data_IF_019537919837
#
_entry.id   IF_019537919837
#
_cell.length_a   1.000
_cell.length_b   1.000
_cell.length_c   1.000
_cell.angle_alpha   90.00
_cell.angle_beta   90.00
_cell.angle_gamma   90.00
#
_symmetry.space_group_name_H-M   'P 1'
#
loop_
_entity.id
_entity.type
_entity.pdbx_description
1 polymer ?
#
# COMPACT_ATOMS: atom_id res chain seq x y z
N UNK A 1 19.35 23.29 16.65
CA UNK A 1 18.04 22.76 16.20
C UNK A 1 18.07 21.54 15.40
N UNK A 2 18.22 20.51 15.63
CA UNK A 2 18.27 19.03 14.58
C UNK A 2 16.55 19.29 13.62
N UNK A 3 16.93 19.73 12.36
CA UNK A 3 16.03 19.23 11.08
C UNK A 3 15.49 18.35 11.16
N UNK A 4 14.17 18.40 11.94
CA UNK A 4 12.92 16.92 12.14
C UNK A 4 12.26 17.36 11.15
N UNK A 5 12.50 16.52 10.01
CA UNK A 5 11.82 17.09 8.86
C UNK A 5 9.85 16.66 9.36
N UNK A 6 9.00 17.95 8.59
CA UNK A 6 7.44 17.75 9.37
C UNK A 6 6.79 16.87 8.08
N UNK A 7 7.53 16.60 7.20
CA UNK A 7 6.93 15.57 5.91
C UNK A 7 7.59 14.13 5.59
N UNK A 8 6.75 13.75 5.44
CA UNK A 8 7.20 12.32 4.49
C UNK A 8 7.69 12.68 3.03
N UNK A 9 8.70 11.71 2.47
CA UNK A 9 8.93 12.13 0.96
C UNK A 9 7.09 12.05 -0.04
N UNK A 10 7.75 12.45 -1.00
CA UNK A 10 6.44 12.83 -1.82
C UNK A 10 5.71 11.96 -2.27
N UNK A 11 6.11 10.35 -2.64
CA UNK A 11 6.00 9.23 -2.79
C UNK A 11 5.34 8.27 -1.63
N UNK A 12 5.49 8.85 -0.70
CA UNK A 12 4.64 8.44 0.74
C UNK A 12 3.60 9.21 1.49
N UNK A 13 3.23 10.19 0.57
CA UNK A 13 2.55 11.44 0.96
C UNK A 13 1.00 10.74 0.82
N UNK A 14 -0.23 10.73 1.32
CA UNK A 14 -1.53 10.20 1.20
C UNK A 14 -1.81 10.26 -0.05
N UNK A 15 -2.48 9.60 -0.35
CA UNK A 15 -3.09 9.40 -2.01
C UNK A 15 -4.05 8.25 -1.55
N UNK A 16 -4.85 8.08 -2.32
CA UNK A 16 -6.41 7.08 -2.54
C UNK A 16 -5.94 5.87 -2.41
N UNK A 17 -4.80 5.13 -2.62
CA UNK A 17 -4.03 4.27 -3.01
C UNK A 17 -3.60 3.56 -1.93
N UNK A 18 -2.68 4.36 -0.76
CA UNK A 18 -1.57 3.97 -0.06
C UNK A 18 -1.67 4.21 1.37
N UNK A 19 -2.80 4.49 1.76
CA UNK A 19 -3.62 4.84 3.44
C UNK A 19 -2.97 3.73 4.29
N UNK A 20 -2.92 2.22 4.15
CA UNK A 20 -2.57 1.35 4.50
C UNK A 20 -1.06 1.45 5.06
N UNK A 21 -0.24 2.00 4.03
CA UNK A 21 0.97 2.49 4.65
C UNK A 21 1.13 3.64 5.37
N UNK A 22 0.81 4.80 4.42
CA UNK A 22 0.64 5.91 5.50
C UNK A 22 0.53 6.01 6.74
N UNK A 23 -0.73 5.53 6.94
CA UNK A 23 -1.13 5.49 8.62
C UNK A 23 0.05 4.96 9.73
N UNK A 24 0.68 3.57 9.44
CA UNK A 24 1.21 3.50 10.20
C UNK A 24 2.71 4.62 10.38
N UNK A 25 2.92 5.25 9.18
CA UNK A 25 4.06 6.14 8.91
C UNK A 25 3.90 7.43 9.87
N UNK A 26 2.62 7.98 9.72
CA UNK A 26 2.13 9.16 9.92
C UNK A 26 1.70 8.99 11.63
N UNK A 27 1.28 8.06 11.97
CA UNK A 27 1.26 7.42 13.21
C UNK A 27 2.47 7.88 14.03
N UNK A 28 3.75 7.41 13.43
CA UNK A 28 5.11 7.10 13.83
C UNK A 28 5.75 8.84 14.08
N UNK A 29 5.19 10.00 12.81
CA UNK A 29 5.69 10.82 12.83
C UNK A 29 4.86 11.96 13.95
N UNK A 30 3.90 11.44 14.13
CA UNK A 30 2.88 12.55 14.86
C UNK A 30 3.22 11.84 16.91
N UNK A 31 3.00 10.56 16.59
CA UNK A 31 4.06 10.18 18.44
C UNK A 31 5.31 10.83 18.14
N UNK A 32 6.24 11.42 17.49
CA UNK A 32 7.26 12.02 17.58
C UNK A 32 7.40 13.28 18.22
N UNK A 33 6.29 13.88 17.82
CA UNK A 33 6.15 15.32 17.91
C UNK A 33 4.91 15.30 19.67
N UNK A 34 4.45 14.12 19.66
CA UNK A 34 2.99 14.07 20.78
C UNK A 34 1.50 14.72 20.46
N UNK A 35 1.69 14.45 19.07
CA UNK A 35 0.44 14.88 18.47
C UNK A 35 -0.70 14.03 18.29
N UNK A 36 0.29 12.48 18.44
CA UNK A 36 -0.69 11.57 17.86
C UNK A 36 -2.53 11.11 18.78
N UNK A 37 -1.75 11.77 20.04
CA UNK A 37 -2.76 11.43 21.44
C UNK A 37 -4.00 12.46 21.07
N UNK A 38 -3.40 13.69 20.79
CA UNK A 38 -4.34 14.97 20.45
C UNK A 38 -5.50 14.20 19.42
N UNK A 39 -4.58 14.32 18.15
CA UNK A 39 -5.43 13.76 16.75
C UNK A 39 -6.44 12.54 17.46
N UNK A 40 -6.55 11.58 17.93
CA UNK A 40 -7.12 10.41 17.98
C UNK A 40 -8.16 10.46 19.26
N UNK A 41 -8.34 11.63 19.79
CA UNK A 41 -9.12 12.06 21.37
C UNK A 41 -8.45 10.90 22.16
N UNK A 42 -7.30 10.59 22.65
CA UNK A 42 -7.09 9.78 23.66
C UNK A 42 -6.69 10.18 25.03
N UNK A 43 -6.60 11.43 24.92
CA UNK A 43 -6.16 12.21 26.24
C UNK A 43 -7.03 12.79 26.86
N UNK A 44 -7.11 12.49 27.86
CA UNK A 44 -7.81 12.91 29.42
C UNK A 44 -8.02 14.54 29.39
N UNK A 45 -9.01 15.04 29.72
CA UNK A 45 -9.09 16.27 29.72
C UNK A 45 -8.17 16.76 30.50
N UNK A 46 -7.51 16.60 31.24
CA UNK A 46 -6.54 16.80 31.99
C UNK A 46 -5.14 17.15 31.72
N UNK A 47 -4.89 16.25 30.60
CA UNK A 47 -3.40 15.97 30.29
C UNK A 47 -3.79 16.97 29.09
N UNK A 48 -5.17 16.81 28.22
CA UNK A 48 -5.12 17.38 27.08
C UNK A 48 -4.71 19.39 27.53
N UNK A 49 -5.37 19.64 28.62
CA UNK A 49 -5.31 21.03 29.50
C UNK A 49 -3.76 21.21 29.60
N UNK A 50 -3.08 20.49 30.29
CA UNK A 50 -1.76 20.20 30.65
C UNK A 50 -0.80 20.77 29.50
N UNK A 51 -1.17 19.78 28.76
CA UNK A 51 -0.72 20.17 27.16
C UNK A 51 -0.65 21.32 26.47
N UNK A 52 -2.27 21.92 25.90
CA UNK A 52 -2.57 23.17 25.64
C UNK A 52 -1.51 24.58 26.25
N UNK A 53 -1.76 24.26 27.64
CA UNK A 53 -1.00 25.42 28.21
C UNK A 53 0.60 25.04 27.61
N UNK A 54 1.44 24.10 27.74
CA UNK A 54 2.64 23.79 27.08
C UNK A 54 2.93 23.98 25.81
N UNK A 55 1.73 23.59 24.50
CA UNK A 55 2.13 24.49 23.29
C UNK A 55 0.64 25.25 22.79
N UNK A 56 0.57 26.14 23.13
CA UNK A 56 -0.30 26.84 22.58
C UNK A 56 -0.57 26.89 20.84
N UNK A 57 -0.14 26.40 20.00
CA UNK A 57 -0.41 26.06 18.60
C UNK A 57 -0.24 24.64 18.42
N UNK A 58 -0.69 23.57 19.09
CA UNK A 58 -0.09 22.34 19.04
C UNK A 58 -1.25 21.54 17.71
N UNK A 59 -2.52 22.44 18.20
CA UNK A 59 -3.76 22.13 17.04
C UNK A 59 -3.51 22.16 15.79
N UNK A 60 -2.41 23.36 15.28
CA UNK A 60 -2.17 24.08 14.21
C UNK A 60 -1.30 23.21 13.64
N UNK A 61 -0.30 22.80 14.59
CA UNK A 61 0.63 22.05 14.17
C UNK A 61 0.62 20.83 13.90
N UNK A 62 0.08 19.59 14.14
CA UNK A 62 -0.80 19.14 14.05
C UNK A 62 -1.72 18.96 12.99
N UNK A 63 -2.87 20.03 13.01
CA UNK A 63 -2.92 19.98 11.49
C UNK A 63 -2.26 20.71 10.37
N UNK A 64 -1.05 21.16 10.46
CA UNK A 64 0.02 21.57 9.44
C UNK A 64 0.56 19.88 9.30
N UNK A 65 1.03 19.23 9.95
CA UNK A 65 1.47 17.79 10.01
C UNK A 65 0.92 16.97 9.40
N UNK A 66 -0.86 16.70 9.09
CA UNK A 66 -1.67 16.29 8.70
C UNK A 66 -1.76 17.06 7.49
N UNK A 67 -1.82 17.78 7.08
CA UNK A 67 -1.69 18.66 5.55
C UNK A 67 -0.85 18.16 4.38
N UNK A 68 0.35 18.62 5.41
CA UNK A 68 1.35 18.85 4.53
C UNK A 68 2.13 16.92 4.15
N UNK A 69 1.49 15.91 4.83
CA UNK A 69 1.59 14.20 4.64
C UNK A 69 0.57 14.05 3.66
N UNK A 70 -0.34 15.24 3.24
CA UNK A 70 -1.68 14.69 2.19
C UNK A 70 -1.43 15.02 0.80
N UNK A 71 -1.89 14.03 -0.20
CA UNK A 71 -2.50 14.73 -1.49
C UNK A 71 -3.12 15.93 -1.48
N UNK A 72 -2.58 16.82 -2.31
CA UNK A 72 -2.93 18.35 -2.26
C UNK A 72 -4.35 18.06 -2.50
N UNK A 73 -4.98 17.35 -3.23
CA UNK A 73 -6.84 17.35 -3.14
C UNK A 73 -7.18 16.86 -1.91
N UNK A 74 -6.50 15.87 -1.58
CA UNK A 74 -7.06 15.60 0.14
C UNK A 74 -7.22 17.22 0.74
N UNK A 75 -6.14 17.48 1.06
CA UNK A 75 -5.94 18.42 1.84
C UNK A 75 -6.56 19.39 1.59
N UNK A 76 -6.65 20.19 0.06
CA UNK A 76 -8.06 21.13 -0.26
C UNK A 76 -9.46 20.67 0.15
N UNK A 77 -9.70 19.35 -0.45
CA UNK A 77 -11.22 19.31 0.48
C UNK A 77 -11.39 19.57 1.45
N UNK A 78 -10.37 19.14 2.68
CA UNK A 78 -10.87 19.26 4.24
C UNK A 78 -10.84 20.82 4.46
N UNK A 79 -9.54 21.54 3.74
CA UNK A 79 -9.25 23.05 4.23
C UNK A 79 -10.46 23.69 4.11
N UNK A 80 -11.19 23.34 3.02
CA UNK A 80 -12.39 23.73 1.99
C UNK A 80 -13.76 23.75 2.97
N UNK A 81 -14.06 22.34 4.07
CA UNK A 81 -14.71 22.00 5.16
C UNK A 81 -14.76 22.55 6.34
N UNK A 82 -13.67 23.69 6.01
CA UNK A 82 -13.31 24.58 7.64
C UNK A 82 -13.25 23.65 8.94
N UNK A 83 -13.08 22.78 9.19
CA UNK A 83 -12.63 21.99 10.19
C UNK A 83 -11.30 22.47 10.64
N UNK A 84 -11.28 23.14 11.59
CA UNK A 84 -9.80 23.69 12.20
C UNK A 84 -8.98 23.02 13.21
N UNK A 85 -10.18 21.50 13.15
CA UNK A 85 -9.75 20.33 14.29
C UNK A 85 -9.24 19.13 13.65
N UNK A 86 -7.95 19.35 14.19
CA UNK A 86 -6.60 17.68 13.55
C UNK A 86 -7.58 16.66 13.86
N UNK A 87 -8.36 16.53 14.77
CA UNK A 87 -8.93 14.98 15.33
C UNK A 87 -9.97 14.57 13.81
N UNK A 88 -10.58 15.93 13.85
CA UNK A 88 -12.00 15.89 12.90
C UNK A 88 -11.02 15.52 10.92
N UNK A 89 -10.13 16.14 11.23
CA UNK A 89 -9.63 15.99 10.10
C UNK A 89 -9.02 14.41 9.74
N UNK A 90 -8.19 13.70 10.97
CA UNK A 90 -7.86 12.27 10.77
C UNK A 90 -9.41 11.43 11.01
N UNK A 91 -10.30 11.64 11.44
CA UNK A 91 -11.56 10.81 11.22
C UNK A 91 -12.25 11.06 9.60
N UNK A 92 -12.26 12.13 9.13
CA UNK A 92 -12.80 12.18 7.74
C UNK A 92 -11.79 11.34 6.91
N UNK A 93 -10.37 11.31 7.28
CA UNK A 93 -9.23 9.90 6.30
C UNK A 93 -9.50 8.70 6.25
N UNK A 94 -9.71 8.61 7.88
CA UNK A 94 -10.33 7.37 7.99
C UNK A 94 -11.43 7.04 7.39
N UNK A 95 -12.22 7.84 7.68
CA UNK A 95 -14.02 7.41 6.78
C UNK A 95 -13.39 7.60 5.22
N UNK A 96 -12.91 8.62 4.67
CA UNK A 96 -13.26 8.29 3.50
C UNK A 96 -11.91 7.56 2.27
N UNK A 97 -10.58 7.62 2.78
CA UNK A 97 -9.88 7.15 2.24
C UNK A 97 -9.63 5.59 2.62
N UNK A 98 -9.83 4.98 4.03
CA UNK A 98 -9.58 3.84 4.18
C UNK A 98 -10.51 2.52 3.57
N UNK A 99 -11.29 3.10 3.27
CA UNK A 99 -12.48 2.00 2.76
C UNK A 99 -11.54 1.66 1.65
N UNK A 100 -11.34 2.92 0.73
CA UNK A 100 -11.07 2.94 -0.80
C UNK A 100 -9.78 2.08 -0.87
N UNK A 101 -9.13 2.10 -0.19
CA UNK A 101 -7.77 1.44 0.42
C UNK A 101 -8.07 -0.40 0.27
N UNK A 102 -8.53 -0.61 1.37
CA UNK A 102 -9.02 -2.13 1.82
C UNK A 102 -9.71 -2.07 0.31
N UNK A 103 -10.83 -1.74 -0.30
CA UNK A 103 -11.62 -2.42 -1.73
C UNK A 103 -10.54 -2.25 -2.79
N UNK A 104 -9.72 -1.38 -2.59
CA UNK A 104 -8.86 -1.47 -4.30
C UNK A 104 -8.15 -3.04 -4.23
N UNK A 105 -7.35 -3.11 -2.73
CA UNK A 105 -6.81 -4.13 -2.51
C UNK A 105 -7.34 -5.32 -2.11
N UNK A 106 -9.02 -5.92 -2.07
CA UNK A 106 -9.51 -6.65 -2.28
C UNK A 106 -10.50 -6.92 -3.59
N UNK A 107 -10.32 -5.61 -4.42
CA UNK A 107 -10.67 -5.66 -6.17
C UNK A 107 -9.73 -6.61 -6.35
N UNK A 108 -8.12 -5.95 -6.50
CA UNK A 108 -7.05 -6.84 -7.41
C UNK A 108 -6.73 -8.09 -6.75
N UNK A 109 -6.99 -8.43 -5.47
CA UNK A 109 -6.68 -9.52 -4.94
C UNK A 109 -8.02 -10.52 -5.27
N UNK A 110 -9.48 -10.39 -5.67
CA UNK A 110 -10.59 -10.56 -6.10
C UNK A 110 -10.22 -11.04 -8.10
N UNK A 111 -9.54 -9.99 -8.45
CA UNK A 111 -9.33 -10.04 -10.19
C UNK A 111 -8.34 -11.28 -10.09
N UNK A 112 -7.36 -10.91 -9.43
CA UNK A 112 -6.35 -11.99 -9.40
C UNK A 112 -6.78 -13.69 -9.20
N UNK A 113 -7.68 -13.95 -8.00
CA UNK A 113 -7.68 -15.49 -7.73
C UNK A 113 -9.15 -15.18 -8.55
N UNK A 114 -9.75 -14.47 -9.56
CA UNK A 114 -11.00 -15.03 -10.22
C UNK A 114 -10.31 -15.09 -12.06
N UNK A 115 -9.43 -14.90 -11.98
CA UNK A 115 -8.24 -14.82 -13.23
C UNK A 115 -8.23 -16.33 -13.76
N UNK A 116 -8.55 -16.69 -14.48
CA UNK A 116 -8.22 -18.17 -15.59
C UNK A 116 -7.62 -17.92 -16.69
N UNK A 117 -6.55 -18.41 -16.65
CA UNK A 117 -5.25 -18.34 -17.88
C UNK A 117 -6.12 -19.28 -19.07
N UNK A 118 -7.07 -19.95 -19.14
CA UNK A 118 -7.68 -20.85 -19.98
C UNK A 118 -8.72 -19.59 -21.11
N UNK A 119 -9.39 -18.61 -20.66
CA UNK A 119 -9.66 -17.87 -21.89
C UNK A 119 -9.05 -16.79 -22.78
N UNK A 120 -8.26 -17.35 -23.77
CA UNK A 120 -7.32 -17.00 -24.32
C UNK A 120 -5.81 -17.36 -24.65
N UNK A 121 -5.25 -16.40 -25.57
CA UNK A 121 -3.46 -16.22 -25.69
C UNK A 121 -2.89 -16.42 -24.28
N UNK A 122 -2.41 -17.04 -24.06
CA UNK A 122 -1.35 -17.11 -22.92
C UNK A 122 -0.41 -15.92 -22.36
N UNK A 123 -0.24 -15.43 -23.67
CA UNK A 123 0.95 -14.04 -23.33
C UNK A 123 0.17 -12.83 -23.12
N UNK A 124 -1.55 -13.06 -23.29
CA UNK A 124 -1.95 -11.92 -22.91
C UNK A 124 -3.07 -12.24 -21.77
N UNK A 125 -2.92 -13.31 -21.41
CA UNK A 125 -3.13 -13.91 -20.00
C UNK A 125 -2.16 -13.12 -19.11
N UNK A 126 -1.14 -13.32 -19.28
CA UNK A 126 0.34 -13.05 -18.55
C UNK A 126 0.48 -11.70 -18.33
N UNK A 127 -0.03 -10.90 -19.38
CA UNK A 127 0.24 -9.54 -19.33
C UNK A 127 -0.75 -8.80 -18.36
N UNK A 128 -1.95 -9.45 -18.84
CA UNK A 128 -3.20 -8.70 -17.32
C UNK A 128 -3.05 -9.24 -16.20
N UNK A 129 -2.59 -10.57 -15.54
CA UNK A 129 -1.94 -10.99 -14.31
C UNK A 129 -0.87 -10.49 -14.16
N UNK A 130 0.18 -9.92 -15.16
CA UNK A 130 1.18 -8.65 -14.41
C UNK A 130 0.76 -7.46 -14.27
N UNK A 131 -0.50 -6.54 -14.78
CA UNK A 131 -0.87 -5.64 -14.50
C UNK A 131 -1.83 -5.54 -13.22
N UNK A 132 -2.28 -6.40 -13.32
CA UNK A 132 -3.34 -6.53 -11.97
C UNK A 132 -2.35 -6.75 -10.69
N UNK A 133 -0.90 -7.56 -10.65
CA UNK A 133 -0.08 -7.72 -10.02
C UNK A 133 0.31 -6.63 -9.37
N UNK A 134 1.24 -5.96 -10.46
CA UNK A 134 1.94 -4.29 -10.48
C UNK A 134 1.03 -3.30 -9.68
N UNK A 135 -0.36 -3.50 -10.20
CA UNK A 135 -1.67 -2.42 -9.46
C UNK A 135 -1.70 -2.69 -8.10
N UNK A 136 -1.77 -4.32 -8.03
CA UNK A 136 -1.90 -4.56 -6.50
C UNK A 136 -0.57 -4.00 -5.50
N UNK A 137 0.73 -4.66 -6.28
CA UNK A 137 1.68 -3.57 -5.26
C UNK A 137 1.93 -2.26 -5.38
N UNK A 138 1.43 -1.70 -6.43
CA UNK A 138 1.51 -0.44 -6.28
C UNK A 138 0.78 -0.06 -4.81
N UNK A 139 -0.17 -0.21 -4.91
CA UNK A 139 -1.25 -0.23 -3.35
C UNK A 139 0.11 -0.80 -2.13
N UNK A 140 1.09 -1.57 -2.15
CA UNK A 140 2.05 -1.83 -1.26
C UNK A 140 3.30 -1.00 -1.30
N UNK A 141 3.49 -0.13 -1.22
CA UNK A 141 4.62 0.54 -0.79
C UNK A 141 5.41 0.30 -1.81
N UNK A 142 6.10 0.73 -2.84
CA UNK A 142 7.24 0.70 -3.92
C UNK A 142 8.35 0.67 -3.39
N UNK A 143 8.66 1.65 -2.27
CA UNK A 143 10.06 1.50 -1.42
C UNK A 143 10.48 0.37 -0.60
N UNK A 144 9.18 -0.29 0.17
CA UNK A 144 9.74 -1.38 0.72
C UNK A 144 9.49 -2.73 0.27
N UNK A 145 8.80 -2.87 -0.84
CA UNK A 145 8.25 -4.08 -1.40
C UNK A 145 8.46 -4.06 -2.60
N UNK A 146 9.62 -4.18 -3.38
CA UNK A 146 10.42 -4.80 -4.19
C UNK A 146 11.77 -4.39 -4.69
N UNK A 147 12.92 -4.98 -4.82
CA UNK A 147 13.81 -5.32 -5.93
C UNK A 147 12.94 -6.30 -7.33
N UNK A 148 12.86 -5.81 -7.87
CA UNK A 148 12.00 -6.01 -9.09
C UNK A 148 12.32 -7.64 -9.55
N UNK A 149 12.79 -8.22 -8.54
CA UNK A 149 12.43 -9.56 -8.56
C UNK A 149 11.45 -10.39 -8.03
N UNK A 150 10.69 -9.74 -6.71
CA UNK A 150 9.78 -10.55 -5.57
C UNK A 150 8.68 -9.68 -6.74
N UNK A 151 8.39 -8.72 -7.68
CA UNK A 151 7.11 -8.74 -8.33
C UNK A 151 7.28 -9.72 -9.08
N UNK A 152 8.43 -10.52 -9.31
CA UNK A 152 8.38 -10.90 -10.87
C UNK A 152 8.14 -12.45 -10.27
N UNK A 153 8.49 -12.88 -9.01
CA UNK A 153 8.14 -14.24 -8.26
C UNK A 153 6.65 -14.42 -7.98
N UNK A 154 6.46 -13.43 -7.69
CA UNK A 154 4.43 -12.93 -7.21
C UNK A 154 3.58 -13.48 -8.29
N UNK A 155 4.39 -12.73 -9.62
CA UNK A 155 3.37 -12.95 -10.97
C UNK A 155 3.54 -14.08 -11.27
N UNK A 156 5.33 -15.03 -11.61
CA UNK A 156 5.49 -16.55 -11.38
C UNK A 156 4.43 -17.44 -10.73
N UNK A 157 4.58 -17.12 -9.34
CA UNK A 157 3.42 -18.11 -8.87
C UNK A 157 2.11 -17.71 -8.77
N UNK A 158 1.62 -16.99 -9.06
CA UNK A 158 0.24 -16.84 -9.42
C UNK A 158 0.04 -17.26 -10.96
N UNK A 159 0.84 -17.20 -11.83
CA UNK A 159 0.58 -17.83 -13.36
C UNK A 159 0.63 -19.66 -13.03
N UNK A 160 1.61 -20.05 -12.14
CA UNK A 160 1.80 -21.28 -11.52
C UNK A 160 0.37 -21.75 -11.34
N UNK A 161 -0.39 -21.40 -9.84
CA UNK A 161 -1.22 -21.25 -9.22
C UNK A 161 -2.42 -21.82 -10.25
N UNK A 162 -2.50 -20.38 -11.15
CA UNK A 162 -3.84 -20.25 -12.18
C UNK A 162 -3.73 -21.25 -13.55
N UNK A 163 -2.78 -21.88 -13.90
CA UNK A 163 -2.73 -23.23 -14.75
C UNK A 163 -3.96 -23.53 -15.26
N UNK A 164 -4.32 -23.93 -16.88
CA UNK A 164 -4.83 -24.89 -17.55
C UNK A 164 -4.45 -25.97 -16.63
N UNK A 165 -5.48 -27.16 -16.67
CA UNK A 165 -5.53 -28.58 -15.67
C UNK A 165 -4.22 -29.69 -16.98
N UNK A 166 -4.20 -29.09 -18.51
CA UNK A 166 -3.32 -29.65 -19.37
C UNK A 166 -1.92 -29.12 -18.79
N UNK A 167 -1.81 -28.09 -18.38
CA UNK A 167 -0.70 -27.28 -18.06
C UNK A 167 0.06 -27.61 -16.72
N UNK A 168 -0.93 -27.73 -15.94
CA UNK A 168 -0.17 -27.91 -14.19
C UNK A 168 0.95 -28.81 -13.70
N UNK A 169 0.81 -30.19 -14.45
CA UNK A 169 2.05 -30.82 -14.53
C UNK A 169 3.14 -30.08 -14.86
N UNK A 170 3.49 -28.94 -15.49
CA UNK A 170 4.71 -28.23 -16.17
C UNK A 170 4.55 -27.58 -14.74
N UNK A 171 4.04 -26.65 -14.15
CA UNK A 171 3.88 -25.52 -13.14
C UNK A 171 4.75 -26.82 -11.76
N UNK A 172 4.00 -28.06 -11.67
CA UNK A 172 4.93 -28.91 -10.61
C UNK A 172 6.16 -29.38 -10.93
N UNK A 173 6.65 -29.69 -11.82
CA UNK A 173 7.59 -29.72 -12.41
C UNK A 173 8.77 -28.84 -11.98
N UNK A 174 7.99 -27.03 -12.58
CA UNK A 174 9.30 -26.36 -12.31
C UNK A 174 9.28 -25.94 -10.80
N UNK A 175 8.15 -26.40 -10.23
CA UNK A 175 8.31 -25.70 -8.61
C UNK A 175 9.21 -27.17 -7.62
N UNK A 176 9.04 -28.34 -8.11
CA UNK A 176 10.64 -29.22 -7.82
C UNK A 176 11.81 -29.42 -8.25
N UNK A 177 11.44 -28.60 -9.20
CA UNK A 177 12.99 -27.94 -10.07
C UNK A 177 13.79 -27.01 -9.25
N UNK A 178 12.68 -26.26 -8.57
CA UNK A 178 13.03 -25.06 -7.92
C UNK A 178 13.38 -25.20 -6.77
N UNK A 179 14.90 -24.91 -6.38
CA UNK A 179 16.11 -24.86 -5.18
C UNK A 179 15.81 -23.81 -4.51
N UNK A 180 14.90 -23.64 -3.49
CA UNK A 180 14.65 -21.93 -3.13
C UNK A 180 15.54 -21.59 -2.26
N UNK A 181 16.73 -21.61 -2.68
CA UNK A 181 17.93 -21.05 -1.81
C UNK A 181 19.01 -20.05 -2.78
N UNK A 182 18.93 -19.71 -4.18
CA UNK A 182 19.73 -19.45 -4.92
C UNK A 182 19.24 -18.26 -5.77
N UNK A 183 18.09 -18.81 -6.58
CA UNK A 183 16.92 -17.70 -6.93
C UNK A 183 15.47 -17.34 -6.96
N UNK A 184 14.49 -16.68 -7.10
CA UNK A 184 13.09 -17.01 -6.63
C UNK A 184 12.63 -16.91 -7.69
N UNK A 185 11.65 -17.51 -7.83
CA UNK A 185 10.88 -18.23 -9.18
C UNK A 185 10.79 -16.97 -9.86
N UNK A 186 10.87 -16.61 -11.11
CA UNK A 186 10.94 -15.87 -12.52
C UNK A 186 9.87 -16.06 -13.68
N UNK A 187 9.00 -15.57 -14.19
CA UNK A 187 8.14 -15.24 -14.87
C UNK A 187 9.31 -15.97 -16.19
N UNK A 188 10.48 -15.33 -16.51
CA UNK A 188 11.14 -15.81 -17.86
C UNK A 188 11.95 -17.39 -17.54
N UNK A 189 12.01 -18.20 -16.19
CA UNK A 189 12.61 -19.43 -16.16
C UNK A 189 11.05 -20.54 -16.24
N UNK A 190 9.97 -19.51 -15.74
CA UNK A 190 8.61 -20.79 -15.98
C UNK A 190 8.38 -20.47 -17.17
N UNK A 191 8.24 -19.43 -18.15
CA UNK A 191 8.27 -19.07 -19.70
C UNK A 191 9.37 -20.18 -20.78
N UNK A 192 10.30 -20.23 -20.03
CA UNK A 192 11.34 -21.48 -20.74
C UNK A 192 10.81 -23.08 -20.57
N UNK A 193 10.58 -23.05 -18.93
CA UNK A 193 10.16 -24.68 -18.80
C UNK A 193 8.59 -24.73 -20.13
N UNK A 194 7.51 -23.66 -19.93
CA UNK A 194 6.51 -23.74 -21.18
C UNK A 194 7.34 -24.63 -22.44
N UNK A 195 8.02 -23.30 -22.98
CA UNK A 195 8.35 -23.98 -24.11
C UNK A 195 8.74 -25.02 -24.28
N UNK A 196 9.56 -26.02 -23.28
CA UNK A 196 10.43 -27.16 -23.77
C UNK A 196 9.10 -28.13 -23.50
N UNK A 197 8.07 -27.84 -22.94
CA UNK A 197 6.56 -28.84 -23.29
C UNK A 197 5.34 -28.71 -23.74
N UNK A 198 5.59 -27.73 -24.52
CA UNK A 198 4.50 -26.94 -25.27
C UNK A 198 5.31 -27.13 -27.18
#
# INVERSE_FOLDING_TARGET
MNNRNFELPEDLKLSSCNYLQWKPRLKNLLTLFGYYHLITRTETDEESTAADKLDLHRKQKALAILCLNCDVKIAAQFILERNNDPSTFWEVINKSVSPKSVQNQTRYLNEIFSFDLSSGPIDNNIKDIMTITRNLCSLIDDNKTKPPVLIDSMIAMWVIIKLPSHLKLIGEIFLQNYNGDKNPPSLKHLWEEFCLYT
#
